data_IF_737833330636
#
_entry.id   IF_737833330636
#
_cell.length_a   1.000
_cell.length_b   1.000
_cell.length_c   1.000
_cell.angle_alpha   90.00
_cell.angle_beta   90.00
_cell.angle_gamma   90.00
#
_symmetry.space_group_name_H-M   'P 1'
#
loop_
_entity.id
_entity.type
_entity.pdbx_description
1 polymer ?
#
# COMPACT_ATOMS: atom_id res chain seq x y z
N UNK A 1 45.14 21.53 32.38
CA UNK A 1 44.86 21.28 30.82
C UNK A 1 44.18 20.19 30.23
N UNK A 2 43.26 20.41 30.91
CA UNK A 2 42.30 18.81 30.23
C UNK A 2 41.48 19.22 29.15
N UNK A 3 41.96 18.40 27.65
CA UNK A 3 41.09 18.36 26.38
C UNK A 3 39.80 17.59 26.78
N UNK A 4 39.06 18.42 26.82
CA UNK A 4 37.43 17.80 26.50
C UNK A 4 37.34 16.83 25.10
N UNK A 5 37.34 15.55 25.21
CA UNK A 5 36.55 15.03 24.35
C UNK A 5 35.32 15.13 23.93
N UNK A 6 35.07 15.59 22.80
CA UNK A 6 33.38 16.16 22.23
C UNK A 6 33.46 14.57 21.40
N UNK A 7 32.56 14.20 21.77
CA UNK A 7 32.11 13.22 21.47
C UNK A 7 31.52 13.12 20.61
N UNK A 8 31.53 13.09 19.11
CA UNK A 8 30.90 13.28 18.03
C UNK A 8 29.75 12.00 18.79
N UNK A 9 28.60 12.32 18.72
CA UNK A 9 27.44 11.90 18.82
C UNK A 9 26.49 11.80 17.52
N UNK A 10 27.31 10.67 16.42
CA UNK A 10 26.63 11.17 15.23
C UNK A 10 25.00 10.52 15.21
N UNK A 11 24.02 11.27 15.53
CA UNK A 11 22.81 10.47 15.78
C UNK A 11 22.81 9.65 14.22
N UNK A 12 22.65 8.49 14.38
CA UNK A 12 22.14 7.35 13.27
C UNK A 12 20.68 8.02 12.67
N UNK A 13 20.51 8.94 12.22
CA UNK A 13 19.07 9.28 11.66
C UNK A 13 18.73 8.11 10.98
N UNK A 14 17.67 7.60 11.39
CA UNK A 14 16.88 6.45 10.13
C UNK A 14 17.01 6.88 8.91
N UNK A 15 17.91 6.29 8.09
CA UNK A 15 17.89 6.60 6.23
C UNK A 15 16.43 6.36 5.77
N UNK A 16 15.93 7.60 5.14
CA UNK A 16 14.47 7.58 4.70
C UNK A 16 14.66 6.72 3.71
N UNK A 17 13.89 5.66 3.34
CA UNK A 17 13.56 4.70 2.53
C UNK A 17 12.37 4.53 1.78
N UNK A 18 12.83 5.00 0.14
CA UNK A 18 11.43 4.76 -0.86
C UNK A 18 11.76 2.91 -0.87
N UNK A 19 10.30 2.85 -0.86
CA UNK A 19 9.74 0.56 -1.57
C UNK A 19 9.17 1.71 -3.05
N UNK A 20 9.63 0.85 -3.98
CA UNK A 20 8.74 0.44 -5.14
C UNK A 20 8.22 -0.34 -5.73
N UNK A 21 6.92 -0.72 -5.62
CA UNK A 21 5.95 -2.06 -5.87
C UNK A 21 4.56 -2.05 -5.39
N UNK A 22 4.09 -3.53 -4.99
CA UNK A 22 3.05 -3.87 -4.63
C UNK A 22 3.36 -3.48 -2.58
N UNK A 23 2.56 -2.54 -2.38
CA UNK A 23 2.53 -2.54 -0.72
C UNK A 23 2.68 -3.12 -0.19
N UNK A 24 1.45 -4.36 0.03
CA UNK A 24 1.33 -5.50 0.91
C UNK A 24 2.38 -6.63 0.61
N UNK A 25 3.14 -7.11 -0.47
CA UNK A 25 4.45 -7.69 -0.61
C UNK A 25 5.52 -7.14 0.05
N UNK A 26 5.63 -5.37 -0.19
CA UNK A 26 7.01 -4.21 1.24
C UNK A 26 6.85 -4.63 2.41
N UNK A 27 5.20 -4.73 3.13
CA UNK A 27 4.82 -4.86 4.42
C UNK A 27 5.10 -5.62 4.90
N UNK A 28 5.09 -7.33 4.04
CA UNK A 28 5.04 -8.20 4.51
C UNK A 28 6.71 -8.79 4.52
N UNK A 29 7.79 -8.17 3.74
CA UNK A 29 8.92 -8.86 3.39
C UNK A 29 10.04 -7.67 4.48
N UNK A 30 9.50 -6.30 4.14
CA UNK A 30 10.81 -5.58 4.32
C UNK A 30 10.41 -4.56 5.11
N UNK A 31 8.95 -4.38 6.09
CA UNK A 31 8.77 -3.93 7.32
C UNK A 31 8.34 -4.65 8.25
N UNK A 32 9.52 -4.41 9.70
CA UNK A 32 9.03 -5.58 10.82
C UNK A 32 7.51 -5.10 11.55
N UNK A 33 7.65 -6.01 12.50
CA UNK A 33 6.26 -6.02 13.60
C UNK A 33 6.93 -4.75 13.97
N UNK A 34 5.87 -3.92 14.88
CA UNK A 34 5.97 -2.98 15.97
C UNK A 34 7.50 -2.38 15.57
N UNK A 35 7.60 -1.80 14.22
CA UNK A 35 8.79 -1.22 14.01
C UNK A 35 8.52 0.39 13.60
N UNK A 36 7.03 0.89 13.41
CA UNK A 36 6.69 2.38 12.62
C UNK A 36 5.54 3.27 14.45
N UNK A 37 5.65 3.95 14.56
CA UNK A 37 5.33 4.60 15.25
C UNK A 37 4.22 5.50 14.83
N UNK A 38 3.70 6.03 13.05
CA UNK A 38 3.04 6.44 12.47
C UNK A 38 2.94 6.19 11.40
N UNK A 39 1.67 5.48 10.74
CA UNK A 39 0.75 5.27 9.54
C UNK A 39 0.06 5.94 8.85
N UNK A 40 0.99 6.90 7.54
CA UNK A 40 -0.17 7.67 7.05
C UNK A 40 -0.47 7.19 5.55
N UNK A 41 -2.25 7.19 5.49
CA UNK A 41 -2.31 6.59 4.07
C UNK A 41 -3.31 7.34 3.60
N UNK A 42 -2.69 7.14 2.22
CA UNK A 42 -3.42 7.44 1.18
C UNK A 42 -3.68 6.30 0.47
N UNK A 43 -5.13 5.71 0.24
CA UNK A 43 -5.04 4.61 -1.08
C UNK A 43 -6.17 4.87 -1.91
N UNK A 44 -6.09 4.27 -2.88
CA UNK A 44 -6.38 4.76 -4.22
C UNK A 44 -8.43 4.28 -3.21
N UNK A 45 -8.52 5.53 -4.41
CA UNK A 45 -10.44 5.76 -3.82
C UNK A 45 -11.17 4.99 -4.83
N UNK A 46 -10.65 4.43 -5.57
CA UNK A 46 -11.62 3.42 -7.13
C UNK A 46 -12.50 4.56 -7.51
N UNK A 47 -11.74 5.71 -7.84
CA UNK A 47 -12.54 6.74 -8.73
C UNK A 47 -12.62 6.54 -9.96
N UNK A 48 -12.08 5.39 -10.86
CA UNK A 48 -11.96 5.44 -12.38
C UNK A 48 -11.09 6.45 -12.75
N UNK A 49 -10.14 6.96 -11.97
CA UNK A 49 -9.10 7.22 -12.63
C UNK A 49 -7.42 6.57 -12.63
N UNK A 50 -7.14 6.94 -13.66
CA UNK A 50 -5.80 6.43 -13.68
C UNK A 50 -4.45 7.69 -13.69
N UNK A 51 -3.94 7.60 -12.46
CA UNK A 51 -2.91 8.50 -11.95
C UNK A 51 -1.49 8.20 -12.84
N UNK A 52 -1.34 8.83 -13.19
CA UNK A 52 0.08 8.97 -14.36
C UNK A 52 0.50 10.05 -13.66
N UNK A 53 1.80 9.78 -13.08
CA UNK A 53 2.97 10.76 -12.64
C UNK A 53 3.39 11.48 -13.79
N UNK A 54 3.18 12.74 -14.21
CA UNK A 54 3.62 13.19 -15.50
C UNK A 54 4.80 13.90 -15.04
N UNK A 55 6.07 13.49 -14.56
CA UNK A 55 7.36 13.94 -15.31
C UNK A 55 6.97 14.87 -16.24
N UNK A 56 6.77 16.39 -15.95
CA UNK A 56 7.28 17.17 -16.97
C UNK A 56 8.70 17.73 -17.17
N UNK A 57 9.43 17.52 -18.24
CA UNK A 57 11.12 18.26 -18.54
C UNK A 57 10.91 19.67 -18.00
N UNK A 58 12.20 20.07 -17.80
CA UNK A 58 12.19 21.45 -18.10
C UNK A 58 12.03 22.50 -18.79
N UNK A 59 10.95 22.04 -20.28
CA UNK A 59 11.15 22.33 -21.64
C UNK A 59 9.96 22.10 -21.81
N UNK A 60 9.28 21.26 -21.18
CA UNK A 60 7.46 21.30 -21.00
C UNK A 60 7.10 20.18 -22.05
N UNK A 61 8.03 19.11 -22.50
CA UNK A 61 8.12 18.33 -22.89
C UNK A 61 7.34 17.19 -22.05
N UNK A 62 6.70 16.26 -22.52
CA UNK A 62 6.39 14.62 -21.60
C UNK A 62 7.57 14.16 -21.89
N UNK A 63 7.86 13.25 -20.57
CA UNK A 63 8.95 12.63 -20.75
C UNK A 63 8.40 11.06 -21.14
N UNK A 64 9.23 10.55 -22.23
CA UNK A 64 9.29 9.08 -22.84
C UNK A 64 8.94 8.39 -21.46
N UNK A 65 9.32 8.31 -20.47
CA UNK A 65 9.14 7.51 -18.83
C UNK A 65 8.34 7.92 -18.08
N UNK A 66 7.20 7.97 -18.92
CA UNK A 66 5.49 7.55 -17.65
C UNK A 66 5.53 6.48 -17.34
N UNK A 67 5.76 6.64 -16.15
CA UNK A 67 5.62 5.31 -14.83
C UNK A 67 3.83 5.47 -14.94
N UNK A 68 3.24 4.53 -14.83
CA UNK A 68 2.10 4.33 -14.06
C UNK A 68 2.18 3.75 -12.85
N UNK A 69 1.83 5.11 -12.08
CA UNK A 69 2.06 4.84 -10.91
C UNK A 69 1.32 3.77 -9.59
N UNK A 70 -0.31 3.88 -9.90
CA UNK A 70 -1.02 3.03 -10.01
C UNK A 70 -2.61 2.52 -10.97
N UNK A 71 -3.00 2.03 -10.77
CA UNK A 71 -4.58 1.81 -11.41
C UNK A 71 -5.40 2.07 -9.95
N UNK A 72 -6.05 3.16 -10.34
CA UNK A 72 -7.12 3.66 -8.82
C UNK A 72 -8.68 2.85 -9.44
N UNK A 73 -8.63 1.88 -10.09
CA UNK A 73 -9.94 1.02 -10.65
C UNK A 73 -9.62 -0.57 -10.14
N UNK A 74 -10.70 -0.90 -9.25
CA UNK A 74 -10.82 -2.53 -8.68
C UNK A 74 -11.40 -3.13 -9.26
N UNK A 75 -11.77 -4.46 -10.23
CA UNK A 75 -12.52 -5.03 -10.61
C UNK A 75 -12.36 -6.42 -10.17
N UNK A 76 -14.06 -6.81 -10.13
CA UNK A 76 -13.72 -8.49 -9.48
C UNK A 76 -13.72 -9.61 -10.30
N UNK A 77 -12.28 -9.60 -10.43
CA UNK A 77 -11.32 -10.44 -11.74
C UNK A 77 -10.70 -11.66 -10.81
N UNK A 78 -10.03 -12.16 -11.73
CA UNK A 78 -9.38 -13.65 -10.93
C UNK A 78 -8.74 -13.54 -9.19
N UNK A 79 -7.70 -12.19 -9.37
CA UNK A 79 -6.87 -11.86 -8.71
C UNK A 79 -7.95 -11.47 -7.21
N UNK A 80 -9.28 -10.70 -7.46
CA UNK A 80 -9.43 -10.64 -6.53
C UNK A 80 -10.37 -11.63 -5.74
N UNK A 81 -11.04 -12.28 -6.77
CA UNK A 81 -11.64 -13.49 -6.17
C UNK A 81 -10.50 -14.49 -5.68
N UNK A 82 -9.55 -15.19 -6.03
CA UNK A 82 -8.01 -15.77 -4.98
C UNK A 82 -8.14 -15.02 -3.52
N UNK A 83 -7.75 -13.45 -3.64
CA UNK A 83 -8.00 -12.80 -2.60
C UNK A 83 -8.97 -12.86 -1.59
N UNK A 84 -9.94 -12.85 -1.69
CA UNK A 84 -11.47 -12.95 -0.91
C UNK A 84 -11.38 -14.30 -0.60
N UNK A 85 -11.10 -15.40 -1.18
CA UNK A 85 -11.10 -16.73 -0.54
C UNK A 85 -9.74 -17.01 0.25
N UNK A 86 -8.60 -16.11 -0.50
CA UNK A 86 -7.46 -16.62 0.86
C UNK A 86 -7.99 -15.66 2.06
N UNK A 87 -8.39 -15.07 2.11
CA UNK A 87 -8.89 -14.25 3.19
C UNK A 87 -10.26 -15.00 4.27
N UNK A 88 -10.42 -15.38 3.89
CA UNK A 88 -11.92 -15.67 3.91
C UNK A 88 -11.76 -17.29 4.44
N UNK A 89 -10.85 -18.26 4.06
CA UNK A 89 -10.63 -19.28 4.82
C UNK A 89 -9.41 -19.04 6.19
N UNK A 90 -8.80 -17.89 5.97
CA UNK A 90 -7.92 -17.29 7.37
C UNK A 90 -9.43 -17.53 8.67
N UNK A 91 -10.35 -16.85 8.42
CA UNK A 91 -11.61 -17.07 9.20
C UNK A 91 -11.61 -15.48 10.00
N UNK A 92 -11.62 -15.66 10.95
CA UNK A 92 -11.97 -14.56 11.83
C UNK A 92 -13.01 -13.22 11.66
N UNK A 93 -12.63 -11.75 12.13
CA UNK A 93 -13.55 -10.69 12.10
C UNK A 93 -13.54 -10.25 10.94
N UNK A 94 -12.45 -10.29 9.80
CA UNK A 94 -12.43 -9.74 8.76
C UNK A 94 -12.58 -10.35 7.84
N UNK A 95 -12.56 -11.83 7.94
CA UNK A 95 -13.01 -12.92 7.52
C UNK A 95 -14.81 -12.63 7.10
N UNK A 96 -15.20 -12.75 7.89
CA UNK A 96 -16.65 -12.95 8.76
C UNK A 96 -17.21 -11.27 8.19
N UNK A 97 -16.47 -10.07 8.07
CA UNK A 97 -17.24 -8.93 7.55
C UNK A 97 -16.65 -8.61 6.53
N UNK A 98 -15.60 -9.64 5.31
CA UNK A 98 -15.28 -9.52 4.14
C UNK A 98 -17.06 -10.45 3.26
N UNK A 99 -17.31 -12.01 4.21
CA UNK A 99 -18.54 -12.39 4.00
C UNK A 99 -19.86 -11.89 4.17
N UNK A 100 -19.93 -10.69 4.79
CA UNK A 100 -21.03 -9.97 5.23
C UNK A 100 -21.11 -9.38 3.87
N UNK A 101 -19.92 -8.10 3.14
CA UNK A 101 -20.10 -7.50 2.59
C UNK A 101 -20.29 -8.25 0.93
N UNK A 102 -19.83 -9.24 1.03
CA UNK A 102 -20.11 -9.94 -0.61
C UNK A 102 -21.37 -10.36 -0.64
N UNK A 103 -22.06 -10.98 0.72
CA UNK A 103 -23.94 -10.94 0.43
C UNK A 103 -24.51 -9.63 0.32
N UNK A 104 -23.88 -8.51 0.74
CA UNK A 104 -24.71 -7.28 0.29
C UNK A 104 -24.40 -6.35 -1.23
N UNK A 105 -22.84 -6.53 -1.32
CA UNK A 105 -22.32 -5.73 -2.71
C UNK A 105 -22.33 -6.69 -3.83
N UNK A 106 -22.32 -8.09 -3.47
CA UNK A 106 -22.08 -9.47 -4.26
C UNK A 106 -20.87 -8.93 -5.28
N UNK A 107 -20.69 -9.58 -6.27
CA UNK A 107 -19.14 -9.36 -7.59
C UNK A 107 -18.98 -8.20 -8.08
N UNK A 108 -18.71 -7.10 -7.49
CA UNK A 108 -18.81 -5.51 -7.56
C UNK A 108 -17.11 -5.04 -7.46
N UNK A 109 -16.95 -4.11 -7.98
CA UNK A 109 -15.69 -2.92 -8.17
C UNK A 109 -15.63 -2.80 -6.57
N UNK A 110 -16.90 -2.66 -5.76
CA UNK A 110 -16.71 -1.85 -4.59
C UNK A 110 -15.96 -3.23 -3.71
N UNK A 111 -16.33 -4.33 -3.80
CA UNK A 111 -16.09 -5.62 -3.11
C UNK A 111 -14.79 -5.76 -3.65
N UNK A 112 -14.45 -5.97 -4.78
CA UNK A 112 -13.25 -5.82 -5.39
C UNK A 112 -12.17 -5.02 -4.34
N UNK A 113 -12.30 -4.03 -4.13
CA UNK A 113 -11.68 -2.97 -3.68
C UNK A 113 -11.45 -3.37 -2.26
N UNK A 114 -12.86 -3.68 -1.22
CA UNK A 114 -12.61 -4.21 0.03
C UNK A 114 -12.26 -5.28 0.59
N UNK A 115 -11.69 -5.73 -0.96
CA UNK A 115 -11.54 -7.90 -0.55
C UNK A 115 -9.44 -7.17 -0.65
N UNK A 116 -9.24 -6.34 -1.33
CA UNK A 116 -8.02 -5.97 -1.99
C UNK A 116 -7.19 -5.11 -0.87
N UNK A 117 -8.08 -4.13 -0.32
CA UNK A 117 -7.59 -3.37 1.25
C UNK A 117 -7.32 -4.06 2.46
N UNK A 118 -8.24 -5.13 2.55
CA UNK A 118 -8.46 -5.59 4.08
C UNK A 118 -7.33 -6.83 4.25
N UNK A 119 -6.23 -7.16 3.33
CA UNK A 119 -4.95 -7.88 3.61
C UNK A 119 -4.16 -6.74 4.18
N UNK A 120 -4.12 -5.74 3.67
CA UNK A 120 -3.03 -4.48 3.06
C UNK A 120 -3.41 -3.90 4.91
N UNK A 121 -4.72 -3.75 5.22
CA UNK A 121 -5.28 -2.77 6.40
C UNK A 121 -4.83 -3.64 7.75
N UNK A 122 -4.71 -4.98 7.72
CA UNK A 122 -4.44 -6.38 8.85
C UNK A 122 -2.92 -5.83 8.92
N UNK A 123 -1.69 -5.79 7.92
CA UNK A 123 -0.60 -5.62 7.89
C UNK A 123 0.22 -4.22 8.33
N UNK A 124 -0.93 -2.95 8.72
CA UNK A 124 -0.65 -1.63 9.45
C UNK A 124 -0.65 -1.86 11.15
#
# INVERSE_FOLDING_TARGET
>A
METSHITDNCYNLPMNTLYYGDNLDILQRYIKDESVDLVYLDPPFNSNANYNVLFAQKDGSQSSAQIQAFEDTWQWDQNAIQTYTREVEKGGPVADALRAFNLILGDSNMMAYLTMMAPRLQEL
#
